data_IF_808118609302
#
_entry.id   IF_808118609302
#
_cell.length_a   1.000
_cell.length_b   1.000
_cell.length_c   1.000
_cell.angle_alpha   90.00
_cell.angle_beta   90.00
_cell.angle_gamma   90.00
#
_symmetry.space_group_name_H-M   'P 1'
#
loop_
_entity.id
_entity.type
_entity.pdbx_description
1 polymer ?
#
# COMPACT_ATOMS: atom_id res chain seq x y z
N UNK A 1 -14.33 6.47 -4.13
CA UNK A 1 -13.15 6.00 -3.53
C UNK A 1 -11.18 6.69 -3.73
N UNK A 2 -10.47 6.98 -2.89
CA UNK A 2 -9.24 6.74 -2.78
C UNK A 2 -8.24 5.92 -2.22
N UNK A 3 -7.36 5.19 -3.01
CA UNK A 3 -6.60 3.90 -2.70
C UNK A 3 -5.43 3.86 -2.57
N UNK A 4 -4.52 4.44 -1.27
CA UNK A 4 -3.19 4.96 -1.84
C UNK A 4 -2.44 4.00 -1.24
N UNK A 5 -0.77 3.51 -1.64
CA UNK A 5 -0.64 2.31 -1.69
C UNK A 5 0.80 3.18 -0.71
N UNK A 6 1.16 2.48 0.20
CA UNK A 6 2.40 3.15 0.53
C UNK A 6 3.38 1.78 0.87
N UNK A 7 4.83 1.99 0.21
CA UNK A 7 6.21 1.58 0.75
C UNK A 7 7.00 1.38 1.48
N UNK A 8 6.60 0.33 2.73
CA UNK A 8 7.70 0.89 3.78
C UNK A 8 8.93 1.67 3.52
N UNK A 9 9.82 2.54 4.11
CA UNK A 9 10.36 3.38 4.11
C UNK A 9 11.96 2.35 4.61
N UNK A 10 11.92 1.81 5.22
CA UNK A 10 12.94 0.68 5.08
C UNK A 10 13.84 0.16 4.75
N UNK A 11 13.33 -0.27 3.33
CA UNK A 11 13.73 -0.54 2.02
C UNK A 11 14.38 0.20 1.45
N UNK A 12 14.53 1.95 2.00
CA UNK A 12 15.45 2.85 1.87
C UNK A 12 16.44 3.45 2.25
N UNK A 13 16.40 3.54 3.56
CA UNK A 13 17.78 3.53 4.17
C UNK A 13 18.84 2.82 4.13
N UNK A 14 19.00 1.69 2.94
CA UNK A 14 19.90 1.36 2.49
C UNK A 14 20.49 1.57 0.84
N UNK A 15 20.15 2.54 0.44
CA UNK A 15 20.52 2.65 -0.95
C UNK A 15 20.89 4.05 -1.53
N UNK A 16 20.81 5.16 -0.64
CA UNK A 16 21.61 6.43 -1.11
C UNK A 16 21.71 7.38 0.04
N UNK A 17 23.00 7.83 0.50
CA UNK A 17 23.46 8.80 1.41
C UNK A 17 23.57 10.01 0.11
N UNK A 18 22.64 10.50 -0.44
CA UNK A 18 22.84 12.17 -1.21
C UNK A 18 21.89 12.62 -1.28
N UNK A 19 22.53 13.72 -0.99
CA UNK A 19 21.94 15.55 -0.54
C UNK A 19 20.01 15.59 -1.49
N UNK A 20 19.71 14.78 -1.73
CA UNK A 20 18.48 15.09 -2.28
C UNK A 20 17.58 14.55 -1.27
N UNK A 21 17.97 13.97 -0.14
CA UNK A 21 17.16 12.93 0.68
C UNK A 21 17.01 13.78 1.76
N UNK A 22 16.60 14.88 2.27
CA UNK A 22 15.91 15.49 2.90
C UNK A 22 14.18 15.97 3.20
N UNK A 23 14.08 15.81 1.70
CA UNK A 23 12.72 15.74 0.90
C UNK A 23 12.00 14.68 1.14
N UNK A 24 12.87 13.39 -0.35
CA UNK A 24 12.50 11.79 -0.02
C UNK A 24 12.42 11.40 1.13
N UNK A 25 13.30 11.48 1.96
CA UNK A 25 13.38 10.72 3.48
C UNK A 25 12.23 10.94 4.34
N UNK A 26 11.75 11.95 4.01
CA UNK A 26 9.91 12.70 4.51
C UNK A 26 8.99 12.09 4.28
N UNK A 27 9.07 11.58 2.92
CA UNK A 27 7.96 10.60 1.68
C UNK A 27 8.07 9.74 1.87
N UNK A 28 7.26 8.65 2.29
CA UNK A 28 7.40 7.13 1.61
C UNK A 28 6.92 7.09 0.15
N UNK A 29 7.49 6.37 -0.34
CA UNK A 29 7.32 6.11 -1.64
C UNK A 29 5.58 5.66 -1.82
N UNK A 30 4.74 6.55 -2.33
CA UNK A 30 3.20 6.02 -2.30
C UNK A 30 2.72 6.19 -4.18
N UNK A 31 1.87 5.65 -3.87
CA UNK A 31 0.82 6.05 -5.61
C UNK A 31 -0.81 5.61 -5.23
N UNK A 32 -1.28 6.14 -6.33
CA UNK A 32 -2.80 6.25 -6.12
C UNK A 32 -2.85 5.14 -6.96
N UNK A 33 -4.34 4.62 -6.57
CA UNK A 33 -4.76 3.65 -7.26
C UNK A 33 -6.29 4.46 -7.54
N UNK A 34 -7.26 3.96 -8.60
CA UNK A 34 -8.18 4.26 -9.23
C UNK A 34 -8.99 3.84 -8.37
N UNK A 35 -10.33 4.31 -8.37
CA UNK A 35 -11.91 3.19 -7.91
C UNK A 35 -11.81 1.93 -8.47
N UNK A 36 -11.63 1.96 -10.06
CA UNK A 36 -11.44 0.78 -10.81
C UNK A 36 -10.14 -0.06 -10.54
N UNK A 37 -9.30 -0.19 -10.04
CA UNK A 37 -8.56 -1.09 -9.87
C UNK A 37 -8.71 -1.84 -8.76
N UNK A 38 -9.91 -1.24 -7.71
CA UNK A 38 -10.38 -2.42 -6.89
C UNK A 38 -11.13 -3.47 -7.06
N UNK A 39 -10.80 -4.77 -6.89
CA UNK A 39 -11.13 -6.22 -7.19
C UNK A 39 -12.20 -6.14 -6.36
N UNK A 40 -13.37 -6.63 -6.50
CA UNK A 40 -14.39 -6.29 -5.55
C UNK A 40 -14.80 -7.74 -5.13
N UNK A 41 -15.70 -8.32 -4.21
CA UNK A 41 -16.64 -9.70 -3.83
C UNK A 41 -16.09 -10.85 -4.17
N UNK A 42 -14.55 -10.69 -4.06
CA UNK A 42 -14.06 -12.17 -4.36
C UNK A 42 -13.69 -12.74 -5.58
N UNK A 43 -13.86 -11.84 -6.16
CA UNK A 43 -13.43 -12.51 -7.92
C UNK A 43 -12.56 -12.61 -8.01
N UNK A 44 -12.18 -13.61 -9.56
CA UNK A 44 -10.81 -13.94 -9.68
C UNK A 44 -10.20 -12.71 -10.19
N UNK A 45 -8.70 -12.48 -10.37
CA UNK A 45 -8.03 -11.65 -10.65
C UNK A 45 -7.90 -12.41 -12.10
N UNK A 46 -7.78 -12.05 -13.23
CA UNK A 46 -7.09 -11.84 -14.72
C UNK A 46 -6.13 -11.02 -15.00
N UNK A 47 -4.55 -12.14 -15.35
CA UNK A 47 -3.50 -11.09 -15.92
C UNK A 47 -3.90 -10.27 -16.92
N UNK A 48 -4.01 -9.21 -16.69
CA UNK A 48 -3.81 -8.17 -18.41
C UNK A 48 -3.22 -8.90 -19.73
N UNK A 49 -3.75 -8.71 -20.55
CA UNK A 49 -3.19 -8.83 -21.94
C UNK A 49 -1.74 -7.94 -22.01
N UNK A 50 -1.84 -6.77 -21.98
CA UNK A 50 -0.82 -5.80 -21.49
C UNK A 50 0.42 -6.45 -21.04
N UNK A 51 0.55 -6.92 -20.47
CA UNK A 51 1.71 -7.52 -19.48
C UNK A 51 1.88 -9.01 -19.39
N UNK A 52 3.11 -9.39 -19.58
CA UNK A 52 3.53 -10.95 -19.46
C UNK A 52 4.13 -11.36 -18.44
N UNK A 53 4.52 -10.48 -17.43
CA UNK A 53 5.11 -10.44 -16.29
C UNK A 53 4.31 -9.65 -15.10
N UNK A 54 3.44 -10.21 -14.31
CA UNK A 54 2.70 -9.67 -12.89
C UNK A 54 2.95 -10.51 -12.08
N UNK A 55 3.54 -9.12 -10.92
CA UNK A 55 3.90 -9.63 -9.59
C UNK A 55 2.53 -9.30 -8.70
N UNK A 56 2.54 -9.83 -7.04
CA UNK A 56 1.93 -9.94 -6.15
C UNK A 56 2.70 -9.64 -5.13
N UNK A 57 2.14 -8.55 -4.06
CA UNK A 57 2.57 -7.67 -2.95
C UNK A 57 1.49 -8.06 -2.35
N UNK A 58 1.65 -8.61 -0.76
CA UNK A 58 1.02 -8.27 -0.06
C UNK A 58 1.11 -7.04 1.10
N UNK A 59 -0.15 -6.20 1.62
CA UNK A 59 -0.30 -4.91 2.29
C UNK A 59 -1.21 -5.36 3.82
N UNK A 60 -0.85 -4.57 4.25
CA UNK A 60 -1.73 -4.44 5.44
C UNK A 60 -3.01 -3.29 5.03
N UNK A 61 -3.94 -3.44 4.81
CA UNK A 61 -4.80 -1.93 4.94
C UNK A 61 -5.33 -1.84 5.92
N UNK A 62 -6.06 -0.08 5.70
CA UNK A 62 -6.47 0.77 7.07
C UNK A 62 -7.39 1.26 6.01
N UNK A 63 -9.03 0.95 6.91
CA UNK A 63 -9.79 2.08 6.45
C UNK A 63 -9.72 3.37 7.03
N UNK A 64 -9.98 4.30 6.19
CA UNK A 64 -9.90 5.75 6.64
C UNK A 64 -11.39 6.11 6.73
N UNK A 65 -12.27 6.63 7.98
CA UNK A 65 -13.10 6.87 8.60
C UNK A 65 -13.68 7.96 8.66
N UNK A 66 -12.12 9.05 8.63
CA UNK A 66 -12.46 10.49 8.80
C UNK A 66 -11.89 11.36 7.76
N UNK A 67 -12.31 11.91 7.04
CA UNK A 67 -11.56 13.17 6.36
C UNK A 67 -10.54 13.81 7.22
N UNK A 68 -9.30 14.40 6.71
CA UNK A 68 -8.74 15.14 7.28
C UNK A 68 -7.05 15.46 6.52
N UNK A 69 -6.30 16.81 6.92
CA UNK A 69 -5.20 16.86 6.63
C UNK A 69 -3.87 17.35 7.17
N UNK A 70 -3.06 16.69 7.12
CA UNK A 70 -1.84 17.21 7.98
C UNK A 70 -1.69 16.90 9.05
N UNK A 71 -2.68 15.65 9.66
CA UNK A 71 -2.54 15.06 10.84
C UNK A 71 -1.22 14.35 11.39
N UNK A 72 -1.20 15.23 13.10
CA UNK A 72 0.20 14.94 13.81
C UNK A 72 -0.26 12.93 13.79
N UNK A 73 1.05 12.18 14.01
CA UNK A 73 0.89 10.51 14.23
C UNK A 73 0.46 10.17 15.27
N UNK A 74 0.42 11.20 16.72
CA UNK A 74 -0.50 11.20 17.96
C UNK A 74 -2.08 11.29 17.44
N UNK A 75 -2.36 11.73 16.89
CA UNK A 75 -3.74 11.80 16.49
C UNK A 75 -4.93 10.71 15.11
N UNK A 76 -3.55 9.99 14.64
CA UNK A 76 -3.75 9.54 13.65
C UNK A 76 -4.97 8.38 13.90
N UNK A 77 -5.19 7.65 15.02
CA UNK A 77 -5.93 6.61 15.69
C UNK A 77 -7.43 7.50 15.57
N UNK A 78 -7.77 8.51 15.41
CA UNK A 78 -9.54 9.18 15.30
C UNK A 78 -9.45 8.99 13.73
N UNK A 79 -8.83 8.30 12.70
CA UNK A 79 -8.84 8.57 11.32
C UNK A 79 -9.08 7.41 10.63
N UNK A 80 -9.11 5.76 11.30
CA UNK A 80 -9.02 4.27 10.99
C UNK A 80 -9.94 3.73 11.88
N UNK A 81 -10.35 3.65 11.52
CA UNK A 81 -11.51 2.22 12.41
C UNK A 81 -11.52 0.79 12.10
N UNK A 82 -10.70 0.65 11.13
CA UNK A 82 -10.54 -1.05 10.41
C UNK A 82 -9.09 -1.34 9.75
N UNK A 83 -9.08 -2.79 9.94
CA UNK A 83 -7.78 -2.92 9.16
C UNK A 83 -8.20 -4.22 8.23
N UNK A 84 -7.29 -4.58 6.93
CA UNK A 84 -7.72 -6.02 6.42
C UNK A 84 -6.30 -6.33 5.75
N UNK A 85 -6.33 -7.14 5.16
CA UNK A 85 -4.93 -7.98 3.99
C UNK A 85 -5.70 -7.28 2.81
N UNK A 86 -4.33 -6.66 1.90
CA UNK A 86 -4.30 -5.81 0.56
C UNK A 86 -3.46 -7.02 -0.34
N UNK A 87 -3.69 -7.38 -0.98
CA UNK A 87 -3.33 -8.17 -2.41
C UNK A 87 -2.51 -6.66 -3.61
N UNK A 88 -1.73 -6.14 -3.90
CA UNK A 88 -1.11 -5.36 -4.64
C UNK A 88 -0.28 -5.96 -6.29
N UNK A 89 -1.17 -5.63 -6.99
CA UNK A 89 -0.54 -6.56 -8.30
C UNK A 89 -0.30 -4.98 -9.41
N UNK A 90 0.95 -5.64 -9.79
CA UNK A 90 2.03 -5.20 -10.86
C UNK A 90 2.17 -5.46 -12.19
N UNK A 91 2.05 -4.66 -12.84
CA UNK A 91 3.07 -4.96 -14.29
C UNK A 91 4.11 -5.23 -14.13
N UNK A 92 5.31 -6.00 -14.07
CA UNK A 92 6.80 -5.54 -13.91
C UNK A 92 7.48 -5.58 -15.36
N UNK A 93 6.87 -5.79 -16.35
CA UNK A 93 7.62 -5.55 -17.51
C UNK A 93 7.60 -4.08 -18.16
N UNK A 94 6.10 -3.61 -17.63
CA UNK A 94 5.65 -2.67 -18.10
C UNK A 94 6.14 -1.29 -16.94
N UNK A 95 6.35 -1.76 -16.22
CA UNK A 95 6.76 -0.90 -14.82
C UNK A 95 8.39 -0.86 -14.92
N UNK A 96 8.81 -1.63 -15.80
CA UNK A 96 10.64 -2.06 -16.21
C UNK A 96 10.53 -0.85 -17.12
N UNK A 97 9.68 -0.95 -18.26
CA UNK A 97 9.72 -0.20 -19.18
C UNK A 97 9.61 1.56 -18.80
N UNK A 98 8.77 1.51 -18.19
CA UNK A 98 8.15 3.05 -17.63
C UNK A 98 8.92 3.29 -16.83
N UNK A 99 10.10 3.04 -16.19
CA UNK A 99 10.78 3.79 -15.02
C UNK A 99 12.44 4.33 -15.66
N UNK A 100 12.00 3.20 -16.70
CA UNK A 100 13.50 3.47 -18.17
C UNK A 100 13.08 4.54 -18.59
N UNK A 101 12.38 5.08 -19.15
CA UNK A 101 11.79 6.04 -19.84
C UNK A 101 11.70 7.14 -19.11
N UNK A 102 11.36 7.18 -17.49
CA UNK A 102 11.33 8.14 -16.68
C UNK A 102 9.95 8.96 -17.01
N UNK A 103 8.89 7.82 -17.71
CA UNK A 103 7.20 8.02 -17.70
C UNK A 103 6.41 7.73 -16.34
N UNK A 104 5.14 8.15 -16.03
CA UNK A 104 4.34 8.02 -14.59
C UNK A 104 3.90 6.21 -15.14
N UNK A 105 3.96 5.87 -13.49
CA UNK A 105 3.86 4.72 -13.34
C UNK A 105 2.00 4.11 -13.39
N UNK A 106 1.32 4.67 -13.43
CA UNK A 106 -0.56 4.58 -12.96
C UNK A 106 -0.69 2.96 -13.59
N UNK A 107 0.10 2.81 -15.57
CA UNK A 107 -0.19 1.58 -16.39
C UNK A 107 0.11 0.54 -15.91
N UNK A 108 1.62 0.62 -14.68
CA UNK A 108 1.55 -0.59 -14.77
C UNK A 108 1.12 -0.98 -13.22
N UNK A 109 0.89 0.58 -12.03
CA UNK A 109 0.06 -0.16 -10.79
C UNK A 109 -0.90 0.43 -10.46
N UNK A 110 -1.72 0.87 -11.39
CA UNK A 110 -3.11 1.61 -11.20
C UNK A 110 -4.25 1.05 -12.06
N UNK A 111 -3.96 0.26 -12.73
CA UNK A 111 -4.68 -0.99 -13.87
C UNK A 111 -5.95 -1.28 -13.02
N UNK A 112 -6.89 -1.59 -13.91
CA UNK A 112 -8.44 -2.13 -13.55
C UNK A 112 -8.58 -3.76 -12.73
N UNK A 113 -8.74 -3.73 -11.86
CA UNK A 113 -8.52 -4.86 -10.76
C UNK A 113 -7.26 -5.11 -10.22
N UNK A 114 -6.28 -3.99 -10.04
CA UNK A 114 -4.55 -4.31 -9.57
C UNK A 114 -4.66 -4.32 -7.96
N UNK A 115 -5.64 -4.44 -7.41
CA UNK A 115 -5.91 -4.65 -5.86
C UNK A 115 -6.88 -5.30 -5.26
N UNK A 116 -6.27 -6.44 -4.84
CA UNK A 116 -7.49 -6.87 -4.02
C UNK A 116 -7.66 -6.65 -2.23
N UNK A 117 -8.77 -6.53 -1.56
CA UNK A 117 -9.16 -6.11 -0.36
C UNK A 117 -9.99 -7.11 0.34
N UNK A 118 -9.16 -7.83 1.61
CA UNK A 118 -9.82 -8.71 2.08
C UNK A 118 -11.39 -8.10 2.86
N UNK A 119 -11.68 -8.84 3.56
CA UNK A 119 -12.88 -8.17 4.80
C UNK A 119 -12.06 -7.60 5.71
N UNK A 120 -12.84 -6.14 6.37
CA UNK A 120 -12.58 -5.55 7.60
C UNK A 120 -12.80 -5.52 8.36
N UNK A 121 -11.70 -6.03 9.73
CA UNK A 121 -11.89 -6.15 10.90
C UNK A 121 -11.79 -5.28 11.44
N UNK A 122 -12.27 -4.70 12.64
CA UNK A 122 -12.43 -3.42 13.41
C UNK A 122 -11.46 -3.71 14.39
N UNK A 123 -10.65 -2.32 14.43
CA UNK A 123 -9.65 -1.78 15.52
C UNK A 123 -9.41 -2.29 16.77
N UNK A 124 -11.24 -2.55 17.55
CA UNK A 124 -11.06 -2.84 18.57
C UNK A 124 -11.48 -4.35 18.71
N UNK A 125 -11.45 -5.17 17.45
CA UNK A 125 -11.61 -6.81 17.61
C UNK A 125 -9.83 -7.33 17.50
N UNK A 126 -9.38 -6.45 16.78
CA UNK A 126 -7.71 -6.62 16.85
C UNK A 126 -7.06 -7.07 17.93
N UNK A 127 -7.00 -7.99 18.39
CA UNK A 127 -6.36 -8.54 19.83
C UNK A 127 -5.07 -8.18 20.04
N UNK A 128 -4.44 -7.29 19.52
CA UNK A 128 -2.68 -7.29 19.86
C UNK A 128 -2.38 -6.34 19.11
N UNK A 129 -0.78 -6.03 19.12
CA UNK A 129 -0.46 -4.31 18.85
C UNK A 129 0.22 -5.16 17.15
N UNK A 130 0.50 -6.20 17.15
CA UNK A 130 1.15 -7.35 16.23
C UNK A 130 0.00 -7.55 15.27
N UNK A 131 0.70 -7.17 13.85
CA UNK A 131 -0.20 -7.90 12.45
C UNK A 131 0.72 -8.38 11.52
N UNK A 132 0.56 -9.33 11.40
CA UNK A 132 1.24 -10.38 9.77
C UNK A 132 -0.29 -10.46 8.57
N UNK A 133 0.50 -10.47 7.76
CA UNK A 133 -0.28 -10.92 6.41
C UNK A 133 0.32 -11.45 5.44
N UNK A 134 0.05 -12.65 5.37
CA UNK A 134 0.76 -14.00 4.43
C UNK A 134 0.44 -14.10 3.12
N UNK A 135 0.93 -13.97 2.45
CA UNK A 135 0.52 -14.39 0.69
C UNK A 135 1.22 -16.16 -0.05
N UNK A 136 0.71 -16.91 0.11
CA UNK A 136 0.67 -18.05 -0.34
C UNK A 136 -0.23 -18.27 -1.86
N UNK A 137 0.84 -18.42 -2.77
CA UNK A 137 0.83 -19.10 -3.74
C UNK A 137 0.36 -20.75 -4.19
N UNK A 138 -0.22 -21.40 -4.32
CA UNK A 138 0.00 -22.54 -4.87
C UNK A 138 0.39 -23.76 -3.93
N UNK A 139 0.08 -23.05 -2.37
CA UNK A 139 0.58 -23.78 -1.33
C UNK A 139 1.83 -22.75 -0.97
N UNK A 140 2.59 -22.56 -1.85
CA UNK A 140 3.94 -21.87 -1.44
C UNK A 140 3.60 -20.65 -0.72
N UNK A 141 4.53 -20.29 0.85
CA UNK A 141 4.75 -18.70 0.78
C UNK A 141 5.40 -18.44 -0.04
N UNK A 142 5.22 -16.96 -0.26
CA UNK A 142 5.55 -15.99 -1.35
C UNK A 142 5.91 -15.10 -0.86
N UNK A 143 5.24 -14.26 -0.02
CA UNK A 143 5.14 -12.84 0.93
C UNK A 143 4.98 -12.85 2.13
N UNK A 144 5.68 -12.64 3.00
CA UNK A 144 5.04 -12.23 4.33
C UNK A 144 5.48 -10.69 4.54
N UNK A 145 4.45 -9.77 5.18
CA UNK A 145 4.60 -8.53 6.03
C UNK A 145 3.87 -8.65 7.31
N UNK A 146 5.36 -8.23 8.09
CA UNK A 146 4.93 -8.51 9.45
C UNK A 146 5.01 -6.77 9.85
N UNK A 147 3.91 -6.06 10.90
CA UNK A 147 3.49 -5.01 11.22
C UNK A 147 3.49 -5.22 12.85
N UNK A 148 5.09 -5.41 13.40
CA UNK A 148 5.14 -5.39 15.09
C UNK A 148 4.40 -4.57 15.84
N UNK A 149 4.00 -2.98 15.18
CA UNK A 149 2.88 -2.37 16.07
C UNK A 149 2.33 -1.57 15.18
N UNK A 150 0.84 -2.05 14.93
CA UNK A 150 -0.18 -1.46 14.01
C UNK A 150 -0.47 0.31 13.86
N UNK A 151 -0.79 0.25 15.44
CA UNK A 151 -0.42 1.85 15.79
C UNK A 151 0.25 2.94 15.55
N UNK A 152 1.68 2.13 15.66
CA UNK A 152 2.27 3.25 15.12
C UNK A 152 2.93 3.12 13.99
N UNK A 153 2.97 2.51 13.18
CA UNK A 153 3.05 1.94 11.53
C UNK A 153 1.50 2.88 10.90
N UNK A 154 0.50 2.71 11.99
CA UNK A 154 -0.53 3.74 11.12
C UNK A 154 -0.31 5.12 10.99
N UNK A 155 0.31 5.50 12.54
CA UNK A 155 0.63 6.93 12.58
C UNK A 155 1.57 7.69 11.88
N UNK A 156 2.35 6.60 11.63
CA UNK A 156 3.47 7.73 10.96
C UNK A 156 3.19 7.02 9.35
N UNK A 157 1.91 6.28 8.84
CA UNK A 157 1.66 6.87 7.27
C UNK A 157 1.06 7.67 7.48
N UNK A 158 -0.10 7.78 8.01
CA UNK A 158 -1.13 8.45 7.99
C UNK A 158 -0.16 10.38 8.08
N UNK A 159 0.87 10.32 9.12
CA UNK A 159 1.13 11.62 8.83
C UNK A 159 1.78 11.91 8.05
N UNK A 160 2.32 11.28 7.62
CA UNK A 160 3.36 11.20 6.06
C UNK A 160 2.07 11.32 5.05
N UNK A 161 1.09 10.37 4.53
CA UNK A 161 0.25 10.72 3.54
C UNK A 161 -0.22 11.64 3.82
N UNK A 162 -0.50 12.23 4.73
CA UNK A 162 -2.11 13.27 5.21
C UNK A 162 -1.46 14.89 4.84
N UNK A 163 0.23 14.91 4.84
CA UNK A 163 0.92 15.97 4.66
C UNK A 163 0.67 16.59 3.04
N UNK A 164 0.76 14.98 2.07
CA UNK A 164 0.79 15.45 0.63
C UNK A 164 -0.93 14.70 0.13
N UNK A 165 -1.50 14.56 0.74
CA UNK A 165 -3.05 14.31 0.17
C UNK A 165 -4.06 14.47 1.77
N UNK A 166 -5.59 15.02 1.18
CA UNK A 166 -6.44 14.85 1.67
C UNK A 166 -6.82 13.35 2.09
N UNK A 167 -6.68 12.64 3.06
CA UNK A 167 -7.28 11.47 3.49
C UNK A 167 -8.51 11.30 3.71
#
# INVERSE_FOLDING_TARGET
MKIIVVESAEKYNKLEQNTFNNVLSLCPRLWLKADSALLKNNKPFFIPYFTQECSASVYVALRICRMGKSIPARFAHRYYDACSVAVDFTAEDVLRVLRKSGEPWDMAKSFDSSVAVGDFVDMHEVGGTAVSARLEVNGEERSVNVCEDIAFFAGEVIESVSRVFTI
#
